data_IF_629525576291
#
_entry.id   IF_629525576291
#
_cell.length_a   1.000
_cell.length_b   1.000
_cell.length_c   1.000
_cell.angle_alpha   90.00
_cell.angle_beta   90.00
_cell.angle_gamma   90.00
#
_symmetry.space_group_name_H-M   'P 1'
#
loop_
_entity.id
_entity.type
_entity.pdbx_description
1 polymer ?
#
# COMPACT_ATOMS: atom_id res chain seq x y z
N UNK A 1 -7.16 9.17 0.72
CA UNK A 1 -8.05 8.42 0.46
C UNK A 1 -9.21 8.27 1.41
N UNK A 2 -10.46 8.15 1.09
CA UNK A 2 -11.81 8.28 1.27
C UNK A 2 -12.04 7.26 1.92
N UNK A 3 -11.40 6.76 3.20
CA UNK A 3 -11.70 5.40 4.07
C UNK A 3 -13.28 4.79 4.02
N UNK A 4 -14.07 6.00 4.40
CA UNK A 4 -15.49 5.14 4.21
C UNK A 4 -16.33 5.41 3.29
N UNK A 5 -15.65 5.85 1.95
CA UNK A 5 -16.26 5.81 0.78
C UNK A 5 -15.13 4.81 -0.06
N UNK A 6 -15.40 4.71 -1.32
CA UNK A 6 -14.70 3.85 -2.56
C UNK A 6 -13.81 4.61 -3.55
N UNK A 7 -13.44 5.99 -2.80
CA UNK A 7 -12.91 6.76 -3.52
C UNK A 7 -11.26 7.20 -2.94
N UNK A 8 -10.49 8.05 -3.72
CA UNK A 8 -9.39 8.44 -3.11
C UNK A 8 -9.28 9.74 -4.06
N UNK A 9 -9.19 11.22 -3.20
CA UNK A 9 -9.30 12.47 -3.98
C UNK A 9 -7.96 12.56 -4.22
N UNK A 10 -7.59 13.56 -5.14
CA UNK A 10 -6.63 14.45 -5.60
C UNK A 10 -6.19 15.73 -5.52
N UNK A 11 -5.59 16.11 -4.54
CA UNK A 11 -6.10 17.32 -4.30
C UNK A 11 -4.88 18.36 -5.09
N UNK A 12 -4.98 19.69 -5.32
CA UNK A 12 -4.05 20.34 -5.64
C UNK A 12 -3.80 21.25 -4.68
N UNK A 13 -2.31 21.14 -4.47
CA UNK A 13 -1.30 21.58 -3.56
C UNK A 13 -1.48 22.75 -2.88
N UNK A 14 -1.69 23.91 -4.38
CA UNK A 14 -1.51 25.28 -4.66
C UNK A 14 -2.67 25.70 -4.09
N UNK A 15 -3.74 25.08 -4.86
CA UNK A 15 -4.86 25.80 -4.67
C UNK A 15 -6.01 25.25 -3.45
N UNK A 16 -5.56 24.36 -2.74
CA UNK A 16 -6.32 23.57 -1.94
C UNK A 16 -7.53 22.81 -2.26
N UNK A 17 -7.69 22.50 -2.87
CA UNK A 17 -8.92 21.91 -4.06
C UNK A 17 -8.72 20.44 -4.29
N UNK A 18 -10.08 20.11 -4.18
CA UNK A 18 -10.12 18.18 -4.84
C UNK A 18 -10.33 18.78 -6.49
N UNK A 19 -8.96 18.38 -7.08
CA UNK A 19 -9.48 18.58 -8.51
C UNK A 19 -9.86 17.27 -8.99
N UNK A 20 -9.80 15.56 -8.57
CA UNK A 20 -10.27 14.28 -9.06
C UNK A 20 -10.91 14.08 -8.22
N UNK A 21 -11.24 12.51 -8.26
CA UNK A 21 -11.56 11.59 -7.34
C UNK A 21 -11.81 10.35 -8.36
N UNK A 22 -10.73 9.37 -7.49
CA UNK A 22 -10.24 8.08 -8.92
C UNK A 22 -10.86 7.19 -7.84
N UNK A 23 -11.25 5.91 -8.44
CA UNK A 23 -12.30 4.85 -7.83
C UNK A 23 -11.07 4.22 -6.94
N UNK A 24 -11.65 3.39 -5.71
CA UNK A 24 -10.64 2.93 -4.73
C UNK A 24 -11.59 1.21 -4.27
N UNK A 25 -11.04 0.54 -3.32
CA UNK A 25 -11.89 -0.36 -3.00
C UNK A 25 -12.34 0.32 -1.45
N UNK A 26 -13.22 -0.36 -0.86
CA UNK A 26 -13.97 0.64 0.35
C UNK A 26 -13.43 -0.06 1.31
N UNK A 27 -12.74 0.92 2.59
CA UNK A 27 -11.61 0.76 3.50
C UNK A 27 -10.54 1.32 2.85
N UNK A 28 -10.38 2.28 2.07
CA UNK A 28 -9.21 2.51 1.33
C UNK A 28 -8.61 2.98 3.05
N UNK A 29 -7.15 2.36 2.74
CA UNK A 29 -5.70 2.77 3.48
C UNK A 29 -5.43 4.07 3.15
N UNK A 30 -3.95 4.28 3.93
CA UNK A 30 -3.17 5.46 3.54
C UNK A 30 -2.60 5.00 2.14
N UNK A 31 -2.42 6.18 1.51
CA UNK A 31 -1.92 6.40 0.12
C UNK A 31 -0.06 6.52 0.01
N UNK A 32 0.65 5.43 -0.42
CA UNK A 32 2.07 6.27 -0.81
C UNK A 32 2.30 6.57 -2.29
N UNK A 33 3.10 7.42 -2.65
CA UNK A 33 3.42 7.53 -3.75
C UNK A 33 4.76 7.37 -4.15
N UNK A 34 5.07 6.30 -5.11
CA UNK A 34 6.64 6.40 -5.61
C UNK A 34 6.90 7.66 -6.66
N UNK A 35 8.23 7.53 -6.67
CA UNK A 35 9.05 8.54 -7.60
C UNK A 35 8.74 7.55 -9.17
N UNK A 36 8.41 6.60 -9.30
CA UNK A 36 7.97 6.19 -10.69
C UNK A 36 6.65 6.65 -11.25
N UNK A 37 5.90 7.54 -10.46
CA UNK A 37 4.88 8.07 -11.43
C UNK A 37 3.81 7.22 -11.03
N UNK A 38 3.86 6.14 -10.21
CA UNK A 38 2.70 5.00 -9.83
C UNK A 38 2.37 5.58 -7.91
N UNK A 39 1.51 5.37 -7.89
CA UNK A 39 1.09 5.17 -6.10
C UNK A 39 -0.20 4.15 -5.94
N UNK A 40 0.02 3.65 -4.54
CA UNK A 40 -0.72 2.89 -3.84
C UNK A 40 -1.87 2.73 -2.55
N UNK A 41 -2.65 2.14 -3.03
CA UNK A 41 -3.26 1.98 -1.59
C UNK A 41 -3.91 0.88 -1.25
N UNK A 42 -3.46 0.05 -0.18
CA UNK A 42 -4.10 -0.75 0.86
C UNK A 42 -6.02 -0.82 0.93
N UNK A 43 -6.57 -1.47 1.02
CA UNK A 43 -7.49 -1.66 1.74
C UNK A 43 -7.83 -2.38 2.61
N UNK A 44 -8.85 -2.11 3.44
CA UNK A 44 -9.29 -2.59 5.12
C UNK A 44 -8.96 -1.93 6.17
N UNK A 45 -9.23 -2.65 7.12
CA UNK A 45 -9.10 -1.78 8.82
C UNK A 45 -9.99 -0.56 9.01
N UNK A 46 -11.08 -0.71 8.79
CA UNK A 46 -12.31 0.16 8.71
C UNK A 46 -12.99 0.36 10.04
N UNK A 47 -13.01 -1.06 10.70
CA UNK A 47 -14.27 -1.53 11.72
C UNK A 47 -15.39 -1.52 11.21
N UNK A 48 -15.44 -2.12 9.68
CA UNK A 48 -17.21 -2.88 8.96
C UNK A 48 -16.44 -4.25 9.21
N UNK A 49 -17.18 -4.47 8.05
CA UNK A 49 -17.43 -6.00 8.12
C UNK A 49 -15.91 -6.46 7.39
N UNK A 50 -15.28 -7.51 7.48
CA UNK A 50 -14.11 -7.85 6.59
C UNK A 50 -14.93 -7.56 4.95
N UNK A 51 -13.39 -7.60 4.23
CA UNK A 51 -13.57 -6.98 2.89
C UNK A 51 -12.35 -7.56 2.37
N UNK A 52 -12.22 -8.18 0.59
CA UNK A 52 -11.59 -8.71 0.17
C UNK A 52 -10.81 -8.00 -0.21
N UNK A 53 -9.14 -8.16 0.13
CA UNK A 53 -7.82 -7.14 0.32
C UNK A 53 -6.92 -7.11 -1.01
N UNK A 54 -6.67 -6.10 -1.32
CA UNK A 54 -6.03 -5.74 -2.47
C UNK A 54 -4.77 -4.35 -1.88
N UNK A 55 -4.09 -4.46 -2.83
CA UNK A 55 -2.92 -3.41 -2.82
C UNK A 55 -3.17 -2.56 -4.32
N UNK A 56 -4.17 -1.64 -4.53
CA UNK A 56 -4.91 -0.98 -5.84
C UNK A 56 -3.65 -0.23 -5.77
N UNK A 57 -3.14 -0.03 -7.09
CA UNK A 57 -2.20 0.36 -8.09
C UNK A 57 -2.87 1.72 -9.05
N UNK A 58 -2.64 2.76 -9.04
CA UNK A 58 -2.71 3.87 -10.01
C UNK A 58 -1.48 4.92 -10.07
N UNK A 59 -1.94 5.29 -11.46
CA UNK A 59 -1.14 5.96 -12.47
C UNK A 59 -1.32 8.36 -11.65
N UNK A 60 -0.35 8.04 -11.39
CA UNK A 60 -0.96 9.82 -10.68
C UNK A 60 -0.84 10.59 -12.44
N UNK A 61 0.11 10.56 -13.26
CA UNK A 61 -0.44 11.54 -14.26
C UNK A 61 -1.86 11.34 -14.42
N UNK A 62 -2.31 10.56 -15.46
CA UNK A 62 -3.51 10.09 -15.59
C UNK A 62 -4.62 9.79 -14.58
N UNK A 63 -4.48 10.01 -13.27
CA UNK A 63 -5.43 9.55 -12.26
C UNK A 63 -6.01 8.74 -12.48
N UNK A 64 -5.68 7.52 -13.04
CA UNK A 64 -6.31 6.07 -13.54
C UNK A 64 -5.71 4.93 -12.52
N UNK A 65 -6.96 4.30 -12.37
CA UNK A 65 -6.71 2.86 -12.44
C UNK A 65 -5.66 1.32 -12.94
N UNK A 66 -4.70 1.22 -12.72
CA UNK A 66 -4.05 0.09 -13.65
C UNK A 66 -4.85 -1.03 -12.84
N UNK A 67 -4.56 -1.54 -11.87
CA UNK A 67 -5.23 -2.54 -10.92
C UNK A 67 -4.66 -2.75 -9.82
N UNK A 68 -5.20 -4.31 -9.09
CA UNK A 68 -5.20 -4.60 -7.89
C UNK A 68 -4.18 -5.69 -8.06
N UNK A 69 -3.31 -5.50 -6.50
CA UNK A 69 -2.27 -6.47 -6.37
C UNK A 69 -3.27 -7.73 -5.14
N UNK A 70 -3.07 -8.61 -4.98
CA UNK A 70 -4.04 -9.36 -3.88
C UNK A 70 -3.03 -9.63 -2.71
N UNK A 71 -3.92 -8.76 -1.81
CA UNK A 71 -3.23 -9.39 -0.45
C UNK A 71 -3.72 -9.96 0.10
N UNK A 72 -3.56 -10.89 1.40
CA UNK A 72 -3.66 -12.24 1.95
C UNK A 72 -4.68 -12.99 0.91
N UNK A 73 -4.09 -13.36 -0.33
CA UNK A 73 -4.72 -13.99 -1.76
C UNK A 73 -6.20 -13.82 -1.90
N UNK A 74 -6.36 -12.26 -1.33
CA UNK A 74 -7.49 -11.79 -2.00
C UNK A 74 -8.84 -12.26 -1.43
N UNK A 75 -8.44 -13.25 -0.09
CA UNK A 75 -9.45 -13.23 1.35
C UNK A 75 -10.20 -12.03 2.25
N UNK A 76 -11.33 -12.21 2.27
CA UNK A 76 -12.07 -10.69 3.17
C UNK A 76 -10.86 -11.44 4.56
N UNK A 77 -10.87 -9.86 4.80
CA UNK A 77 -10.36 -10.11 6.21
C UNK A 77 -10.02 -8.79 7.04
N UNK A 78 -9.85 -8.37 7.96
CA UNK A 78 -9.61 -6.99 8.48
C UNK A 78 -8.46 -5.83 8.13
N UNK A 79 -7.77 -6.51 7.73
CA UNK A 79 -6.40 -5.55 7.15
C UNK A 79 -5.20 -4.72 8.37
N UNK A 80 -5.82 -3.60 7.55
CA UNK A 80 -5.03 -2.30 7.92
C UNK A 80 -3.39 -2.48 8.25
N UNK A 81 -3.31 -2.65 6.66
CA UNK A 81 -2.12 -2.79 6.26
C UNK A 81 -1.22 -1.49 6.09
N UNK A 82 0.51 -1.57 6.69
CA UNK A 82 1.27 -0.53 6.38
C UNK A 82 1.80 -0.34 4.46
N UNK A 83 2.10 0.42 4.39
CA UNK A 83 2.23 0.40 2.91
C UNK A 83 3.96 1.79 2.94
N UNK A 84 4.80 1.28 2.04
CA UNK A 84 5.35 2.27 1.66
C UNK A 84 6.08 2.13 0.22
N UNK A 85 6.29 2.83 -0.72
CA UNK A 85 6.61 2.76 -2.11
C UNK A 85 8.55 3.30 -2.45
N UNK A 86 8.54 2.38 -2.91
CA UNK A 86 10.42 2.60 -3.14
C UNK A 86 10.94 1.93 -4.95
N UNK A 87 10.66 3.24 -5.26
CA UNK A 87 10.66 2.87 -6.82
C UNK A 87 9.57 1.60 -7.47
N UNK A 88 10.24 0.93 -8.25
CA UNK A 88 8.65 0.02 -8.96
C UNK A 88 7.98 -1.16 -7.31
N UNK A 89 8.97 -0.93 -6.37
CA UNK A 89 8.20 -1.96 -5.07
C UNK A 89 7.52 -1.30 -4.30
N UNK A 90 6.66 -2.13 -4.00
CA UNK A 90 5.60 -1.19 -2.63
C UNK A 90 6.51 -2.55 -1.59
N UNK A 91 6.67 -1.87 -0.56
CA UNK A 91 6.79 -3.15 0.86
C UNK A 91 5.51 -2.59 1.55
N UNK A 92 4.70 -3.63 2.15
CA UNK A 92 3.38 -4.65 2.33
C UNK A 92 3.68 -4.93 3.89
N UNK A 93 3.32 -3.95 4.88
CA UNK A 93 3.00 -5.07 6.55
C UNK A 93 1.66 -5.58 6.42
N UNK A 94 1.87 -6.76 7.13
CA UNK A 94 1.01 -7.90 7.05
C UNK A 94 0.55 -8.13 8.72
N UNK A 95 -0.34 -7.39 9.16
CA UNK A 95 -0.67 -7.49 11.01
C UNK A 95 -0.47 -8.45 11.21
N UNK A 96 -1.39 -9.40 11.05
CA UNK A 96 -2.26 -10.48 11.34
C UNK A 96 -0.57 -11.71 11.07
N UNK A 97 -0.34 -11.38 9.94
CA UNK A 97 0.58 -12.52 9.48
C UNK A 97 2.23 -11.78 10.22
N UNK A 98 2.49 -10.93 10.82
CA UNK A 98 3.94 -10.63 11.32
C UNK A 98 4.74 -10.47 10.28
N UNK A 99 4.48 -9.96 9.03
CA UNK A 99 5.50 -10.13 8.17
C UNK A 99 5.09 -8.82 7.16
N UNK A 100 6.18 -8.63 6.66
CA UNK A 100 6.69 -7.81 5.57
C UNK A 100 6.94 -8.36 4.03
N UNK A 101 6.26 -7.43 3.04
CA UNK A 101 6.32 -8.44 2.03
C UNK A 101 6.43 -7.76 0.79
N UNK A 102 7.06 -7.72 -0.13
CA UNK A 102 7.82 -6.52 -1.75
C UNK A 102 6.71 -7.03 -2.49
N UNK A 103 5.94 -6.37 -3.29
CA UNK A 103 5.27 -6.28 -4.09
C UNK A 103 6.15 -5.76 -5.76
N UNK A 104 6.06 -6.06 -6.35
CA UNK A 104 6.08 -5.08 -7.84
C UNK A 104 4.99 -4.75 -8.25
N UNK A 105 4.77 -3.55 -8.14
CA UNK A 105 4.00 -2.98 -9.03
C UNK A 105 3.77 -2.43 -10.30
N UNK A 106 4.69 -2.83 -11.14
CA UNK A 106 4.87 -3.13 -12.66
C UNK A 106 5.08 -4.43 -13.26
N UNK A 107 4.80 -5.42 -12.39
CA UNK A 107 4.52 -6.98 -13.16
C UNK A 107 3.26 -7.42 -12.05
N UNK A 108 1.58 -7.18 -11.91
CA UNK A 108 0.15 -7.48 -11.04
C UNK A 108 0.20 -8.81 -11.20
N UNK A 109 1.01 -9.49 -12.00
CA UNK A 109 1.05 -11.25 -11.73
C UNK A 109 2.27 -11.84 -10.95
N UNK A 110 3.37 -10.66 -10.88
CA UNK A 110 4.68 -11.60 -9.61
C UNK A 110 4.17 -11.67 -8.61
N UNK A 111 4.67 -12.92 -7.69
CA UNK A 111 4.61 -13.25 -6.33
C UNK A 111 5.27 -11.95 -6.27
N UNK A 112 4.80 -11.76 -4.34
CA UNK A 112 5.15 -10.90 -3.86
C UNK A 112 6.41 -12.28 -2.84
N UNK A 113 7.36 -11.21 -2.23
CA UNK A 113 8.87 -11.07 -1.89
C UNK A 113 8.75 -11.73 -0.40
N UNK A 114 8.40 -12.11 0.24
CA UNK A 114 8.92 -12.11 1.63
C UNK A 114 10.14 -11.49 2.44
N UNK A 115 9.83 -10.27 2.60
CA UNK A 115 11.38 -9.81 2.90
C UNK A 115 11.61 -9.89 4.64
N UNK A 116 10.23 -9.61 5.71
CA UNK A 116 10.58 -9.96 6.86
C UNK A 116 9.67 -10.92 7.91
N UNK A 117 10.09 -11.57 8.91
CA UNK A 117 8.90 -12.38 9.89
C UNK A 117 9.01 -12.32 11.32
N UNK A 118 8.29 -12.37 12.01
CA UNK A 118 8.45 -12.69 13.24
C UNK A 118 8.47 -10.74 14.27
N UNK A 119 7.38 -10.22 12.97
CA UNK A 119 6.92 -8.70 13.85
C UNK A 119 5.90 -8.92 14.42
N UNK A 120 5.09 -8.20 15.34
CA UNK A 120 4.65 -7.70 16.37
C UNK A 120 3.45 -6.52 15.14
N UNK A 121 2.73 -7.26 14.47
CA UNK A 121 1.66 -6.45 14.30
C UNK A 121 2.04 -5.52 12.91
N UNK A 122 3.07 -5.21 11.95
CA UNK A 122 3.45 -4.46 11.18
C UNK A 122 2.85 -3.66 10.73
N UNK A 123 2.25 -2.04 10.96
CA UNK A 123 1.50 -1.28 10.48
C UNK A 123 2.58 -0.03 9.49
N UNK A 124 3.09 0.80 10.28
CA UNK A 124 4.04 1.58 10.00
C UNK A 124 5.47 1.10 9.20
N UNK A 125 5.38 1.78 8.07
CA UNK A 125 6.49 1.70 7.59
C UNK A 125 7.32 2.75 7.04
N UNK A 126 8.61 2.99 7.02
CA UNK A 126 9.55 4.19 6.91
C UNK A 126 11.01 3.44 6.06
N UNK A 127 11.45 4.23 5.04
CA UNK A 127 12.77 4.75 4.68
C UNK A 127 13.83 5.74 5.46
N UNK A 128 15.05 4.63 5.34
CA UNK A 128 16.16 5.62 5.56
C UNK A 128 16.89 5.66 5.11
N UNK A 129 17.32 6.77 3.91
CA UNK A 129 18.57 7.06 3.31
C UNK A 129 20.06 6.39 3.58
N UNK A 130 19.82 6.17 5.15
CA UNK A 130 21.37 6.17 5.97
C UNK A 130 21.56 4.44 5.79
N UNK A 131 22.74 4.06 5.09
CA UNK A 131 22.95 3.05 5.70
C UNK A 131 23.45 2.75 6.88
N UNK A 132 23.29 2.14 7.89
CA UNK A 132 23.36 1.38 9.13
C UNK A 132 24.44 0.47 9.02
N UNK A 133 25.50 0.57 9.04
CA UNK A 133 26.54 -0.91 9.23
C UNK A 133 26.06 -1.40 10.24
N UNK A 134 25.05 -2.50 10.53
CA UNK A 134 24.70 -3.18 11.89
C UNK A 134 26.07 -4.44 11.63
N UNK A 135 26.89 -4.03 12.98
CA UNK A 135 27.62 -5.21 13.26
C UNK A 135 27.21 -6.74 13.20
N UNK A 136 27.87 -7.19 12.47
CA UNK A 136 27.88 -8.80 12.44
C UNK A 136 28.55 -9.28 13.58
N UNK A 137 28.00 -9.71 14.81
CA UNK A 137 28.88 -10.57 15.65
C UNK A 137 29.39 -11.78 15.10
N UNK A 138 30.95 -12.15 14.93
CA UNK A 138 31.69 -13.35 14.71
C UNK A 138 31.32 -14.21 15.47
#
# INVERSE_FOLDING_TARGET
ANRQEETISVIDTERLEVVAEVPSHRFAGRVDIGTNGLAVAPNGGGGGPPVLQYLRVFDVESRSVIGDLPLNDGVPGDGNFGVLMQGDSAYVGFPDAGTVRIFDVTDLDAPPVLLAQGHEAPDGIAWSPLRVGVMSSE
#
